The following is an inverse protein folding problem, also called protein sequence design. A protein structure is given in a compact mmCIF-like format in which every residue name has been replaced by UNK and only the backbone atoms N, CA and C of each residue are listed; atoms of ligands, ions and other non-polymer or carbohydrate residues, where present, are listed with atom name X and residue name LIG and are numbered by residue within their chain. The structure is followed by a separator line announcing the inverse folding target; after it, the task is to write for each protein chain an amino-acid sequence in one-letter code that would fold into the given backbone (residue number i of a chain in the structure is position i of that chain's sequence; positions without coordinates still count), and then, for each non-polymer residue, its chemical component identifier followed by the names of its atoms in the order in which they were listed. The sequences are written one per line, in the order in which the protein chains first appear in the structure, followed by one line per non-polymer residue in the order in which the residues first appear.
data_IF_245542935845
#
_entry.id   IF_245542935845
#
_cell.length_a   1.000
_cell.length_b   1.000
_cell.length_c   1.000
_cell.angle_alpha   90.00
_cell.angle_beta   90.00
_cell.angle_gamma   90.00
#
_symmetry.space_group_name_H-M   'P 1'
#
loop_
_entity.id
_entity.type
_entity.pdbx_description
1 polymer ?
#
# COMPACT_ATOMS: atom_id res chain seq x y z
N UNK A 1 -21.70 33.18 12.04
CA UNK A 1 -20.74 32.44 10.91
C UNK A 1 -20.29 31.53 10.94
N UNK A 2 -21.08 30.25 10.25
CA UNK A 2 -20.63 28.67 10.16
C UNK A 2 -18.99 28.93 9.51
N UNK A 3 -18.12 28.00 10.37
CA UNK A 3 -16.90 27.97 9.98
C UNK A 3 -16.83 26.46 9.14
N UNK A 4 -16.21 26.93 7.74
CA UNK A 4 -16.43 26.03 6.57
C UNK A 4 -15.07 25.30 7.34
N UNK A 5 -15.29 23.88 7.99
CA UNK A 5 -14.26 22.81 7.77
C UNK A 5 -13.99 22.00 6.33
N UNK A 6 -12.64 22.57 6.09
CA UNK A 6 -12.48 21.56 4.84
C UNK A 6 -12.01 20.01 5.10
N UNK A 7 -12.55 19.05 4.93
CA UNK A 7 -12.28 17.56 5.44
C UNK A 7 -10.39 17.39 5.22
N UNK A 8 -9.68 17.45 6.07
CA UNK A 8 -8.46 16.83 5.66
C UNK A 8 -8.57 16.09 4.32
N UNK A 9 -7.32 15.80 3.42
CA UNK A 9 -7.41 15.20 2.71
C UNK A 9 -6.70 13.61 2.90
N UNK A 10 -7.28 12.27 2.98
CA UNK A 10 -7.22 11.00 3.35
C UNK A 10 -5.75 10.69 2.29
N UNK A 11 -4.85 9.60 3.19
CA UNK A 11 -3.74 9.29 2.54
C UNK A 11 -3.66 7.87 2.24
N UNK A 12 -3.97 7.50 1.07
CA UNK A 12 -4.44 6.35 0.10
C UNK A 12 -2.82 6.05 -0.59
N UNK A 13 -2.88 4.73 -0.47
CA UNK A 13 -1.62 4.07 -0.62
C UNK A 13 -2.12 2.51 -1.67
N UNK A 14 -1.68 2.59 -3.20
CA UNK A 14 -2.34 1.60 -3.68
C UNK A 14 -0.69 1.05 -3.99
N UNK A 15 -0.96 -0.47 -4.08
CA UNK A 15 0.41 -1.12 -3.98
C UNK A 15 0.03 -2.37 -4.71
N UNK A 16 0.94 -2.21 -6.31
CA UNK A 16 0.58 -3.80 -6.74
C UNK A 16 1.51 -4.46 -6.73
N UNK A 17 1.97 -5.80 -6.62
CA UNK A 17 2.82 -6.80 -6.22
C UNK A 17 2.30 -8.40 -7.07
N UNK A 18 3.77 -8.63 -7.38
CA UNK A 18 3.81 -10.20 -7.59
C UNK A 18 4.56 -10.81 -6.68
N UNK A 19 4.42 -12.08 -7.18
CA UNK A 19 5.44 -13.19 -6.49
C UNK A 19 6.29 -13.87 -7.12
N UNK A 20 6.96 -14.70 -7.67
CA UNK A 20 8.01 -15.20 -8.30
C UNK A 20 7.50 -16.82 -8.65
N UNK A 21 6.67 -17.21 -9.83
CA UNK A 21 5.98 -18.61 -9.47
C UNK A 21 6.50 -19.53 -9.46
N UNK A 22 8.21 -19.49 -10.31
CA UNK A 22 8.91 -20.66 -10.52
C UNK A 22 9.93 -21.23 -8.73
N UNK A 23 9.57 -20.08 -7.95
CA UNK A 23 9.98 -20.59 -6.86
C UNK A 23 8.78 -20.98 -5.68
N UNK A 24 8.52 -21.63 -5.03
CA UNK A 24 7.05 -21.86 -3.75
C UNK A 24 7.67 -20.94 -2.52
N UNK A 25 6.79 -20.35 -2.11
CA UNK A 25 6.85 -19.65 -1.28
C UNK A 25 7.56 -18.73 -1.26
N UNK A 26 8.18 -17.89 -2.87
CA UNK A 26 8.91 -16.78 -3.03
C UNK A 26 8.03 -15.02 -2.27
N UNK A 27 8.62 -14.41 -1.97
CA UNK A 27 8.09 -13.19 -1.26
C UNK A 27 7.47 -12.74 -2.22
N UNK A 28 6.57 -11.64 -1.68
CA UNK A 28 5.76 -10.86 -2.84
C UNK A 28 6.30 -9.65 -2.85
N UNK A 29 6.80 -9.00 -3.76
CA UNK A 29 7.30 -7.95 -4.10
C UNK A 29 6.36 -6.71 -5.16
N UNK A 30 7.17 -5.61 -4.71
CA UNK A 30 5.95 -4.30 -5.45
C UNK A 30 6.59 -4.30 -6.70
N UNK A 31 5.64 -4.02 -7.55
CA UNK A 31 5.53 -3.70 -9.12
C UNK A 31 5.99 -2.07 -9.12
N UNK A 32 4.55 -2.05 -8.89
CA UNK A 32 4.09 -0.33 -8.82
C UNK A 32 3.41 0.25 -7.30
N UNK A 33 3.84 1.64 -7.52
CA UNK A 33 2.58 2.61 -6.22
C UNK A 33 2.08 3.28 -6.75
N UNK A 34 1.31 3.77 -5.93
CA UNK A 34 0.10 4.85 -6.17
C UNK A 34 0.08 5.36 -5.17
N UNK A 35 0.44 7.01 -4.19
CA UNK A 35 0.29 7.59 -2.95
C UNK A 35 -0.50 9.14 -3.49
N UNK A 36 -1.97 9.24 -3.15
CA UNK A 36 -2.36 10.37 -2.46
C UNK A 36 -2.17 10.52 -1.04
N UNK A 37 -1.66 11.97 -1.11
CA UNK A 37 -1.58 12.07 0.38
C UNK A 37 0.21 12.27 0.51
N UNK A 38 0.62 11.74 1.89
CA UNK A 38 1.92 11.80 2.72
C UNK A 38 2.69 9.84 2.27
N UNK A 39 1.78 9.36 2.75
CA UNK A 39 2.17 8.10 3.18
C UNK A 39 3.54 8.10 3.73
N UNK A 40 3.97 9.11 4.67
CA UNK A 40 5.20 9.38 5.48
C UNK A 40 4.52 8.04 6.89
N UNK A 41 5.46 8.05 7.58
CA UNK A 41 7.43 7.22 7.21
C UNK A 41 7.50 6.97 6.22
N UNK A 42 6.64 5.73 5.49
CA UNK A 42 6.45 4.36 5.20
C UNK A 42 7.40 4.73 3.10
N UNK A 43 7.63 5.89 2.97
CA UNK A 43 7.72 6.22 1.73
C UNK A 43 8.76 5.41 1.17
N UNK A 44 10.22 5.16 1.83
CA UNK A 44 11.45 4.56 1.69
C UNK A 44 11.03 2.72 1.06
N UNK A 45 10.01 2.54 1.92
CA UNK A 45 9.61 1.15 1.54
C UNK A 45 8.56 1.10 0.32
N UNK A 46 8.21 2.31 -0.05
CA UNK A 46 7.09 1.68 -1.21
C UNK A 46 7.52 2.13 -3.02
N UNK A 47 8.32 1.66 -2.93
CA UNK A 47 9.30 1.30 -4.36
C UNK A 47 8.61 0.06 -4.83
N UNK A 48 9.00 -0.23 -6.12
CA UNK A 48 9.34 -1.27 -7.21
C UNK A 48 10.28 -1.79 -6.77
N UNK A 49 10.50 -3.26 -6.56
CA UNK A 49 11.70 -3.97 -6.33
C UNK A 49 11.75 -4.30 -4.32
N UNK A 50 10.70 -3.54 -3.48
CA UNK A 50 10.67 -3.70 -2.60
C UNK A 50 9.89 -4.85 -1.73
N UNK A 51 9.91 -5.36 -0.61
CA UNK A 51 9.52 -6.74 -0.06
C UNK A 51 7.37 -5.87 -0.08
N UNK A 52 6.95 -6.52 0.00
CA UNK A 52 5.53 -5.92 0.11
C UNK A 52 4.90 -6.25 1.65
N UNK A 53 5.51 -7.28 2.14
CA UNK A 53 5.38 -7.41 3.52
C UNK A 53 5.59 -6.47 4.06
N UNK A 54 7.33 -5.68 4.21
CA UNK A 54 7.67 -4.81 5.15
C UNK A 54 7.21 -3.33 4.61
N UNK A 55 6.60 -2.79 3.66
CA UNK A 55 5.69 -1.76 3.47
C UNK A 55 4.57 -1.71 4.24
N UNK A 56 3.35 -2.99 4.21
CA UNK A 56 2.28 -3.16 4.48
C UNK A 56 2.28 -3.05 6.40
N UNK A 57 3.66 -3.86 7.12
CA UNK A 57 4.13 -3.81 8.34
C UNK A 57 4.46 -2.19 8.58
N UNK A 58 4.85 -1.44 8.08
CA UNK A 58 4.73 0.24 7.88
C UNK A 58 3.57 0.72 7.84
N UNK A 59 2.83 0.58 6.90
CA UNK A 59 1.92 1.65 6.35
C UNK A 59 0.82 1.41 8.03
N UNK A 60 0.62 -0.09 8.29
CA UNK A 60 -0.31 -0.52 9.56
C UNK A 60 -0.14 -0.07 10.78
N UNK A 61 1.19 0.25 11.26
CA UNK A 61 1.99 0.74 12.59
C UNK A 61 2.21 1.80 12.39
N UNK A 62 1.40 2.52 10.99
CA UNK A 62 1.46 4.31 11.09
C UNK A 62 -0.35 4.63 11.01
N UNK A 63 -1.32 3.65 10.72
CA UNK A 63 -2.54 3.73 11.25
C UNK A 63 -3.39 3.61 9.50
N UNK A 64 -2.59 3.03 8.68
CA UNK A 64 -3.35 2.70 7.84
C UNK A 64 -4.09 1.46 7.93
N UNK A 65 -5.21 1.43 7.25
CA UNK A 65 -6.12 0.29 7.50
C UNK A 65 -6.30 -0.33 6.00
N UNK A 66 -6.26 -1.33 5.73
CA UNK A 66 -6.40 -1.74 4.31
C UNK A 66 -7.84 -1.92 3.99
N UNK A 67 -8.00 -1.09 2.80
CA UNK A 67 -9.58 -0.72 2.44
C UNK A 67 -9.58 -2.04 1.23
N UNK A 68 -9.15 -2.27 0.15
CA UNK A 68 -9.09 -3.22 -0.73
C UNK A 68 -7.86 -4.29 -0.77
N UNK A 69 -7.94 -5.46 -1.17
CA UNK A 69 -7.14 -6.25 -1.13
C UNK A 69 -7.46 -7.61 -1.94
N UNK A 70 -6.79 -7.66 -2.89
CA UNK A 70 -7.02 -8.15 -4.48
C UNK A 70 -6.29 -9.37 -4.90
N UNK A 71 -6.59 -10.23 -4.84
CA UNK A 71 -5.52 -11.59 -6.15
C UNK A 71 -6.14 -11.24 -7.47
N UNK A 72 -5.22 -10.90 -8.19
CA UNK A 72 -5.53 -10.84 -9.90
C UNK A 72 -5.20 -12.45 -10.50
N UNK A 73 -4.26 -12.85 -9.60
CA UNK A 73 -4.21 -14.32 -9.91
C UNK A 73 -3.42 -15.29 -8.54
N UNK A 74 -2.66 -16.32 -9.15
CA UNK A 74 -2.44 -17.03 -7.98
C UNK A 74 -0.77 -16.36 -7.90
N UNK A 75 0.05 -15.57 -8.61
CA UNK A 75 1.34 -14.76 -8.07
C UNK A 75 0.85 -13.06 -8.43
N UNK A 76 -0.34 -12.83 -8.39
CA UNK A 76 0.12 -11.26 -8.74
C UNK A 76 -1.43 -10.76 -8.25
N UNK A 77 -1.47 -9.38 -7.86
CA UNK A 77 -2.60 -8.78 -6.82
C UNK A 77 -2.08 -7.21 -6.69
N UNK A 78 -2.99 -6.86 -5.83
CA UNK A 78 -3.00 -5.33 -5.18
C UNK A 78 -3.92 -5.27 -3.80
N UNK A 79 -3.27 -3.84 -3.34
CA UNK A 79 -3.59 -3.64 -1.93
C UNK A 79 -4.08 -1.85 -2.30
N UNK A 80 -5.20 -1.61 -1.86
CA UNK A 80 -5.34 -0.17 -0.79
C UNK A 80 -5.26 -0.11 0.13
N UNK A 81 -4.66 0.82 0.80
CA UNK A 81 -4.96 1.51 2.18
C UNK A 81 -5.06 2.85 2.29
N UNK A 82 -5.98 3.07 3.41
CA UNK A 82 -5.84 4.38 3.94
C UNK A 82 -5.76 4.30 5.35
N UNK A 83 -5.50 6.01 5.35
CA UNK A 83 -5.50 6.46 6.59
C UNK A 83 -5.93 7.61 6.67
N UNK A 84 -7.41 8.00 7.38
CA UNK A 84 -7.74 9.42 7.62
C UNK A 84 -6.92 10.39 8.05
#
# INVERSE_FOLDING_TARGET
MSRVRIPAQPDLVLIAWIRNPLVPGSRRTITAVRVIGSARPCVDLLRPGRRLSAALRCLRRNGFVVVVSERTSNVSGFVLLKRS
#
